data_IF_784123984376
#
_entry.id   IF_784123984376
#
_cell.length_a   1.000
_cell.length_b   1.000
_cell.length_c   1.000
_cell.angle_alpha   90.00
_cell.angle_beta   90.00
_cell.angle_gamma   90.00
#
_symmetry.space_group_name_H-M   'P 1'
#
loop_
_entity.id
_entity.type
_entity.pdbx_description
1 polymer ?
#
# COMPACT_ATOMS: atom_id res chain seq x y z
N UNK A 1 -8.27 17.46 -10.26
CA UNK A 1 -8.44 15.85 -10.96
C UNK A 1 -9.36 14.99 -10.21
N UNK A 2 -9.82 13.87 -11.00
CA UNK A 2 -10.67 12.85 -10.67
C UNK A 2 -10.38 11.89 -11.60
N UNK A 3 -10.18 10.45 -11.37
CA UNK A 3 -10.35 9.36 -12.09
C UNK A 3 -11.43 8.62 -12.17
N UNK A 4 -12.30 8.50 -13.54
CA UNK A 4 -13.60 8.20 -13.95
C UNK A 4 -13.34 6.50 -14.38
N UNK A 5 -14.19 5.19 -13.36
CA UNK A 5 -14.55 3.99 -13.74
C UNK A 5 -16.03 3.75 -13.92
N UNK A 6 -15.60 2.94 -15.32
CA UNK A 6 -17.04 2.12 -15.62
C UNK A 6 -16.94 0.95 -15.31
N UNK A 7 -17.79 0.66 -14.14
CA UNK A 7 -18.05 -0.71 -14.21
C UNK A 7 -19.90 -1.33 -14.15
N UNK A 8 -19.74 -2.71 -13.82
CA UNK A 8 -20.82 -3.42 -13.82
C UNK A 8 -20.42 -3.17 -12.49
N UNK A 9 -21.94 -2.88 -11.84
CA UNK A 9 -22.78 -2.72 -10.12
C UNK A 9 -22.63 -4.43 -10.10
N UNK A 10 -23.23 -5.23 -10.47
CA UNK A 10 -23.77 -7.01 -9.86
C UNK A 10 -22.45 -7.83 -10.39
N UNK A 11 -21.23 -7.15 -9.93
CA UNK A 11 -19.96 -7.77 -9.95
C UNK A 11 -19.08 -7.94 -8.64
N UNK A 12 -18.23 -8.90 -8.37
CA UNK A 12 -17.36 -9.35 -7.28
C UNK A 12 -16.09 -8.03 -7.19
N UNK A 13 -15.80 -7.60 -7.99
CA UNK A 13 -15.27 -6.28 -7.92
C UNK A 13 -15.97 -5.11 -8.05
N UNK A 14 -16.99 -5.39 -7.73
CA UNK A 14 -17.86 -3.31 -6.82
C UNK A 14 -17.10 -3.51 -5.96
N UNK A 15 -16.80 -1.94 -5.56
CA UNK A 15 -16.40 -1.11 -4.29
C UNK A 15 -17.59 -1.45 -3.29
N UNK A 16 -16.68 -2.16 -2.24
CA UNK A 16 -17.85 -1.66 -0.66
C UNK A 16 -18.16 -0.49 -0.70
N UNK A 17 -19.95 -0.11 -0.29
CA UNK A 17 -20.41 1.30 0.19
C UNK A 17 -20.08 1.44 1.71
N UNK A 18 -20.07 2.40 2.16
CA UNK A 18 -19.78 2.71 3.53
C UNK A 18 -20.96 3.31 3.76
N UNK A 19 -21.84 3.96 2.67
CA UNK A 19 -23.19 4.55 2.76
C UNK A 19 -23.84 4.80 1.55
N UNK A 20 -25.27 4.70 1.62
CA UNK A 20 -25.94 5.02 0.41
C UNK A 20 -26.46 3.35 -1.04
N UNK A 21 -25.95 3.47 -1.45
CA UNK A 21 -26.61 2.47 -2.56
C UNK A 21 -25.67 2.44 -3.97
N UNK A 22 -25.67 1.24 -4.73
CA UNK A 22 -25.32 1.09 -6.04
C UNK A 22 -26.33 2.30 -6.59
N UNK A 23 -25.59 2.18 -7.92
CA UNK A 23 -26.44 2.93 -9.09
C UNK A 23 -27.42 2.24 -9.37
N UNK A 24 -28.75 2.44 -9.66
CA UNK A 24 -29.84 2.30 -10.45
C UNK A 24 -30.06 2.64 -11.61
N UNK A 25 -29.71 4.22 -12.05
CA UNK A 25 -29.91 4.30 -12.99
C UNK A 25 -28.27 4.86 -13.93
N UNK A 26 -28.59 5.71 -15.04
CA UNK A 26 -27.22 5.98 -15.84
C UNK A 26 -26.94 7.86 -15.09
N UNK A 27 -27.61 8.35 -13.96
CA UNK A 27 -27.48 9.40 -13.83
C UNK A 27 -26.85 10.01 -12.47
N UNK A 28 -26.44 8.00 -11.71
CA UNK A 28 -26.60 7.77 -10.45
C UNK A 28 -24.65 7.46 -10.55
N UNK A 29 -23.79 7.88 -9.32
CA UNK A 29 -22.54 8.00 -9.32
C UNK A 29 -22.26 7.67 -7.84
N UNK A 30 -21.05 6.50 -7.91
CA UNK A 30 -20.62 6.20 -6.70
C UNK A 30 -19.16 6.76 -6.23
N UNK A 31 -18.38 7.51 -5.14
CA UNK A 31 -17.56 8.41 -5.08
C UNK A 31 -16.73 8.33 -4.01
N UNK A 32 -15.88 7.92 -3.51
CA UNK A 32 -14.51 8.16 -2.63
C UNK A 32 -15.03 9.11 -1.44
N UNK A 33 -14.78 8.63 -0.34
CA UNK A 33 -15.68 9.57 1.27
C UNK A 33 -14.49 10.84 0.93
N UNK A 34 -13.27 10.87 0.15
CA UNK A 34 -12.55 11.90 -0.34
C UNK A 34 -13.11 12.87 -0.20
N UNK A 35 -13.96 13.31 -0.93
CA UNK A 35 -14.85 13.73 -1.73
C UNK A 35 -15.32 14.53 -0.67
N UNK A 36 -15.77 14.24 0.75
CA UNK A 36 -16.30 14.92 1.69
C UNK A 36 -15.12 16.09 2.02
N UNK A 37 -13.81 15.88 2.13
CA UNK A 37 -12.90 17.08 2.28
C UNK A 37 -12.86 17.98 1.01
N UNK A 38 -13.85 18.27 0.26
CA UNK A 38 -13.97 19.07 -0.48
C UNK A 38 -15.51 19.69 -0.77
N UNK A 39 -16.12 19.29 0.30
CA UNK A 39 -17.43 19.86 0.84
C UNK A 39 -18.46 19.24 -0.07
N UNK A 40 -18.36 18.62 -0.59
CA UNK A 40 -19.44 17.47 -1.27
C UNK A 40 -20.15 16.28 -0.80
N UNK A 41 -21.10 16.06 -0.33
CA UNK A 41 -21.73 14.91 0.37
C UNK A 41 -22.66 13.91 -0.63
N UNK A 42 -23.13 12.90 0.06
CA UNK A 42 -23.92 12.09 -0.35
C UNK A 42 -25.34 12.78 -1.05
N UNK A 43 -25.71 12.89 -2.43
CA UNK A 43 -27.22 13.45 -1.99
C UNK A 43 -26.58 14.51 -3.06
N UNK A 44 -25.79 14.55 -3.25
CA UNK A 44 -25.10 16.12 -3.89
C UNK A 44 -24.93 16.01 -5.45
N UNK A 45 -25.09 16.88 -6.38
CA UNK A 45 -24.55 17.14 -7.87
C UNK A 45 -23.58 16.99 -8.32
N UNK A 46 -22.71 16.40 -8.80
CA UNK A 46 -21.65 16.49 -9.70
C UNK A 46 -21.59 16.74 -10.99
N UNK A 47 -20.46 17.51 -11.89
CA UNK A 47 -20.28 17.58 -12.98
C UNK A 47 -19.29 16.85 -12.77
N UNK A 48 -18.97 16.05 -14.20
CA UNK A 48 -18.07 15.24 -14.23
C UNK A 48 -17.34 15.10 -16.14
N UNK A 49 -16.14 15.87 -16.38
CA UNK A 49 -15.45 15.62 -17.69
C UNK A 49 -15.97 16.77 -18.64
N UNK A 50 -16.41 18.15 -17.67
CA UNK A 50 -17.01 18.78 -18.80
C UNK A 50 -18.55 18.48 -19.56
N UNK A 51 -19.30 17.64 -18.79
CA UNK A 51 -20.29 17.20 -19.55
C UNK A 51 -21.24 18.15 -18.85
N UNK A 52 -22.70 18.54 -20.06
CA UNK A 52 -23.84 19.16 -19.00
C UNK A 52 -24.35 18.09 -18.50
N UNK A 53 -24.13 17.62 -18.55
CA UNK A 53 -25.16 16.25 -17.08
C UNK A 53 -24.43 16.27 -15.99
N UNK A 54 -25.57 16.55 -15.00
CA UNK A 54 -25.39 16.77 -13.67
C UNK A 54 -25.53 15.06 -13.30
N UNK A 55 -24.61 14.51 -12.46
CA UNK A 55 -24.67 13.11 -11.72
C UNK A 55 -25.02 13.46 -10.22
N UNK A 56 -25.92 12.26 -9.82
CA UNK A 56 -26.19 12.25 -8.48
C UNK A 56 -25.16 11.44 -7.51
N UNK A 57 -24.47 11.37 -6.67
CA UNK A 57 -24.28 11.15 -5.78
C UNK A 57 -24.83 9.95 -4.29
N UNK A 58 -25.22 9.31 -5.32
CA UNK A 58 -26.05 7.88 -4.11
C UNK A 58 -25.39 6.65 -3.19
N UNK A 59 -24.08 6.55 -3.76
CA UNK A 59 -23.05 5.95 -2.23
C UNK A 59 -21.80 6.81 -2.54
N UNK A 60 -21.29 6.29 -1.36
CA UNK A 60 -19.69 6.79 -0.86
C UNK A 60 -19.01 5.47 -0.83
N UNK A 61 -17.68 5.22 -0.77
CA UNK A 61 -17.08 4.57 -0.48
C UNK A 61 -15.34 4.65 -0.03
N UNK A 62 -15.00 4.12 0.75
CA UNK A 62 -14.02 4.06 0.73
C UNK A 62 -12.20 3.49 0.58
N UNK A 63 -11.54 4.19 0.95
CA UNK A 63 -10.04 4.13 0.41
C UNK A 63 -10.13 3.75 -1.45
N UNK A 64 -10.87 4.05 -1.73
CA UNK A 64 -10.83 4.00 -3.20
C UNK A 64 -10.05 4.86 -4.10
N UNK A 65 -8.84 5.18 -4.38
CA UNK A 65 -8.41 5.90 -4.75
C UNK A 65 -7.36 5.46 -5.96
N UNK A 66 -7.31 6.04 -6.98
CA UNK A 66 -6.04 5.55 -8.04
C UNK A 66 -5.16 6.74 -8.07
N UNK A 67 -3.85 5.74 -7.76
CA UNK A 67 -2.61 6.81 -7.38
C UNK A 67 -3.56 7.80 -6.26
N UNK A 68 -3.41 9.06 -6.21
CA UNK A 68 -3.58 9.72 -5.19
C UNK A 68 -5.12 10.80 -5.60
N UNK A 69 -5.74 10.08 -6.47
CA UNK A 69 -6.51 11.09 -6.84
C UNK A 69 -8.02 10.20 -6.52
N UNK A 70 -9.19 10.79 -6.12
CA UNK A 70 -10.44 10.36 -5.76
C UNK A 70 -11.14 9.23 -7.07
N UNK A 71 -11.39 8.39 -6.90
CA UNK A 71 -12.26 7.98 -8.03
C UNK A 71 -14.09 7.98 -7.74
N UNK A 72 -14.40 8.00 -9.29
CA UNK A 72 -15.94 8.20 -9.18
C UNK A 72 -16.33 6.67 -10.06
N UNK A 73 -16.98 6.10 -9.36
CA UNK A 73 -17.87 5.08 -10.29
C UNK A 73 -18.98 5.08 -10.78
N UNK A 74 -19.28 4.55 -11.91
CA UNK A 74 -20.28 4.91 -12.89
C UNK A 74 -20.73 3.32 -14.07
N UNK A 75 -21.93 3.70 -14.26
CA UNK A 75 -22.23 2.80 -14.97
C UNK A 75 -21.34 2.79 -16.23
N UNK A 76 -20.98 1.52 -17.17
CA UNK A 76 -20.03 1.13 -18.35
C UNK A 76 -21.00 1.74 -19.23
N UNK A 77 -22.28 2.40 -19.17
CA UNK A 77 -23.19 3.03 -20.10
C UNK A 77 -22.89 4.37 -20.14
N UNK A 78 -22.65 5.07 -19.02
CA UNK A 78 -22.03 6.27 -18.88
C UNK A 78 -20.43 6.72 -18.59
N UNK A 79 -20.07 5.73 -18.49
CA UNK A 79 -18.55 6.00 -18.75
C UNK A 79 -17.89 6.19 -20.25
N UNK A 80 -18.70 5.06 -20.92
CA UNK A 80 -18.55 5.35 -22.51
C UNK A 80 -19.47 6.71 -23.13
N UNK A 81 -20.47 7.15 -22.57
CA UNK A 81 -20.63 8.61 -23.25
C UNK A 81 -20.24 10.00 -22.50
N UNK A 82 -19.83 9.50 -21.52
CA UNK A 82 -18.29 10.56 -20.94
C UNK A 82 -17.18 10.70 -22.09
N UNK A 83 -16.82 9.10 -22.65
CA UNK A 83 -16.16 9.68 -23.51
C UNK A 83 -16.36 9.83 -24.61
N UNK A 84 -17.38 10.31 -25.17
CA UNK A 84 -18.17 10.44 -26.36
C UNK A 84 -18.02 9.55 -27.63
N UNK A 85 -17.98 8.00 -26.77
CA UNK A 85 -17.73 6.70 -27.93
C UNK A 85 -18.76 6.51 -28.41
N UNK A 86 -18.87 6.63 -29.62
CA UNK A 86 -19.92 5.34 -30.32
C UNK A 86 -20.65 4.02 -30.14
N UNK A 87 -21.59 4.20 -30.35
CA UNK A 87 -21.77 1.99 -30.01
C UNK A 87 -21.02 1.15 -30.77
N UNK A 88 -20.68 1.53 -31.98
CA UNK A 88 -19.77 0.82 -32.55
C UNK A 88 -17.97 0.64 -32.18
N UNK A 89 -18.02 2.02 -31.40
CA UNK A 89 -16.39 1.83 -30.42
C UNK A 89 -16.16 1.77 -29.79
N UNK A 90 -17.45 0.90 -28.34
CA UNK A 90 -17.59 0.76 -27.32
C UNK A 90 -16.29 -0.27 -26.82
N UNK A 91 -15.56 0.13 -26.18
CA UNK A 91 -14.24 -1.45 -25.71
C UNK A 91 -14.27 -1.34 -24.12
N UNK A 92 -13.82 -2.78 -23.44
CA UNK A 92 -13.65 -2.49 -22.42
C UNK A 92 -12.27 -2.59 -22.09
N UNK A 93 -11.50 -2.14 -20.97
CA UNK A 93 -10.75 -2.05 -20.95
C UNK A 93 -9.68 -3.31 -20.12
N UNK A 94 -10.41 -4.07 -19.52
CA UNK A 94 -9.98 -5.11 -18.67
C UNK A 94 -11.44 -5.70 -17.99
N UNK A 95 -11.36 -7.21 -18.68
CA UNK A 95 -11.97 -8.20 -18.14
C UNK A 95 -11.66 -8.86 -16.84
N UNK A 96 -12.28 -8.93 -15.64
CA UNK A 96 -11.37 -9.81 -14.45
C UNK A 96 -12.30 -11.06 -14.34
N UNK A 97 -11.89 -11.94 -13.94
CA UNK A 97 -12.04 -13.02 -13.74
C UNK A 97 -11.78 -13.40 -12.31
N UNK A 98 -12.85 -13.75 -11.47
CA UNK A 98 -13.08 -14.52 -10.27
C UNK A 98 -11.59 -15.96 -9.92
N UNK A 99 -12.01 -16.34 -11.18
CA UNK A 99 -11.17 -17.96 -10.83
C UNK A 99 -10.27 -18.23 -12.47
N UNK A 100 -9.24 -19.05 -11.89
CA UNK A 100 -7.80 -19.42 -12.69
C UNK A 100 -8.38 -20.04 -14.40
N UNK A 101 -9.53 -19.33 -14.85
CA UNK A 101 -10.48 -19.74 -16.14
C UNK A 101 -9.36 -19.53 -17.25
N UNK A 102 -8.79 -20.19 -18.21
CA UNK A 102 -8.52 -19.86 -19.20
C UNK A 102 -9.51 -19.46 -20.28
N UNK A 103 -9.39 -17.92 -21.21
CA UNK A 103 -10.41 -17.34 -21.43
C UNK A 103 -9.41 -16.95 -23.31
N UNK A 104 -10.40 -18.09 -23.82
CA UNK A 104 -9.09 -17.66 -25.56
C UNK A 104 -9.97 -16.70 -26.26
N UNK A 105 -9.64 -15.74 -26.57
CA UNK A 105 -10.74 -14.80 -27.60
C UNK A 105 -9.60 -14.33 -28.87
N UNK A 106 -10.11 -13.62 -29.90
CA UNK A 106 -8.87 -12.88 -30.64
C UNK A 106 -8.97 -11.63 -29.79
N UNK A 107 -7.49 -11.42 -29.65
CA UNK A 107 -7.14 -9.87 -28.77
C UNK A 107 -7.33 -9.94 -27.41
N UNK A 108 -8.02 -11.19 -26.57
CA UNK A 108 -7.74 -10.95 -25.52
C UNK A 108 -5.95 -11.04 -24.97
N UNK A 109 -5.54 -10.91 -23.76
CA UNK A 109 -4.48 -11.31 -23.26
C UNK A 109 -4.80 -11.68 -21.58
N UNK A 110 -4.50 -12.98 -21.48
CA UNK A 110 -4.65 -12.87 -19.51
C UNK A 110 -3.67 -12.95 -19.10
N UNK A 111 -3.32 -12.44 -18.45
CA UNK A 111 -2.16 -12.03 -17.32
C UNK A 111 -2.64 -12.24 -16.11
N UNK A 112 -2.08 -12.67 -14.91
CA UNK A 112 -1.86 -12.81 -13.72
C UNK A 112 -2.04 -11.03 -13.02
N UNK A 113 -2.50 -10.93 -11.81
CA UNK A 113 -2.51 -9.81 -11.13
C UNK A 113 -0.95 -9.35 -10.72
N UNK A 114 -0.23 -10.51 -10.27
CA UNK A 114 1.20 -9.72 -10.30
C UNK A 114 1.97 -9.23 -11.96
N UNK A 115 1.22 -9.81 -12.49
CA UNK A 115 2.23 -9.43 -13.71
C UNK A 115 1.36 -8.35 -14.32
N UNK A 116 0.44 -7.89 -13.83
CA UNK A 116 -0.49 -6.38 -14.19
C UNK A 116 -0.02 -5.39 -13.55
N UNK A 117 0.21 -5.54 -11.94
CA UNK A 117 0.56 -5.04 -10.98
C UNK A 117 2.49 -4.55 -11.49
N UNK A 118 3.06 -5.46 -12.08
CA UNK A 118 4.49 -5.16 -12.81
C UNK A 118 4.49 -4.29 -13.96
N UNK A 119 3.52 -4.40 -14.32
CA UNK A 119 3.31 -3.01 -16.17
C UNK A 119 2.85 -2.00 -15.51
N UNK A 120 2.87 -1.68 -14.12
CA UNK A 120 2.13 -0.30 -13.77
C UNK A 120 3.19 0.97 -13.82
N UNK A 121 3.51 2.16 -14.86
CA UNK A 121 4.45 2.55 -14.96
C UNK A 121 4.41 3.54 -13.47
N UNK A 122 6.46 2.93 -13.96
CA UNK A 122 6.77 3.47 -12.25
C UNK A 122 6.73 2.59 -11.32
N UNK A 123 6.16 1.46 -11.19
CA UNK A 123 5.98 0.54 -9.96
C UNK A 123 7.33 -0.52 -10.19
N UNK A 124 7.86 -1.14 -10.94
CA UNK A 124 9.25 -1.73 -10.99
C UNK A 124 10.48 -0.71 -10.61
N UNK A 125 10.60 0.52 -11.13
CA UNK A 125 11.70 1.34 -11.06
C UNK A 125 11.39 1.72 -9.27
N UNK A 126 10.25 1.94 -9.08
CA UNK A 126 9.98 2.37 -7.60
C UNK A 126 10.48 1.00 -6.42
N UNK A 127 9.96 0.41 -6.79
CA UNK A 127 10.60 -0.82 -6.09
C UNK A 127 11.86 -1.10 -5.89
N UNK A 128 12.64 -0.94 -7.32
CA UNK A 128 13.97 -1.34 -7.20
C UNK A 128 14.63 -0.75 -6.35
N UNK A 129 14.23 0.49 -6.60
CA UNK A 129 14.70 1.94 -5.53
C UNK A 129 14.82 1.32 -3.83
N UNK A 130 13.66 1.41 -3.66
CA UNK A 130 13.39 1.24 -2.45
C UNK A 130 13.81 -0.16 -1.96
N UNK A 131 14.27 -1.23 -2.75
CA UNK A 131 14.92 -2.37 -2.32
C UNK A 131 16.37 -2.02 -2.05
N UNK A 132 16.98 -1.31 -2.75
CA UNK A 132 18.21 -1.06 -3.04
C UNK A 132 18.83 -0.10 -2.15
N UNK A 133 17.71 0.91 -1.48
CA UNK A 133 17.64 1.49 -0.29
C UNK A 133 17.89 0.78 1.01
N UNK A 134 16.71 -0.02 1.10
CA UNK A 134 16.86 -1.33 2.16
C UNK A 134 17.91 -2.17 1.99
N UNK A 135 18.80 -2.57 1.32
CA UNK A 135 19.70 -3.17 1.11
C UNK A 135 21.22 -2.29 1.45
N UNK A 136 21.19 -1.04 0.85
CA UNK A 136 22.17 -0.27 1.47
C UNK A 136 22.35 0.01 3.03
N UNK A 137 21.09 0.05 3.29
CA UNK A 137 20.81 0.95 5.09
C UNK A 137 21.44 -0.24 5.79
N UNK A 138 20.86 -1.79 5.61
CA UNK A 138 21.65 -3.07 6.06
C UNK A 138 22.55 -3.36 6.04
N UNK A 139 23.34 -2.95 5.18
CA UNK A 139 24.96 -3.02 5.72
C UNK A 139 25.48 -1.78 5.98
N UNK A 140 25.12 -1.04 5.53
CA UNK A 140 25.93 0.51 7.03
C UNK A 140 25.43 -0.05 8.31
N UNK A 141 24.10 -0.45 8.58
CA UNK A 141 23.81 -0.87 10.20
C UNK A 141 24.44 -2.12 10.32
N UNK A 142 24.84 -2.69 9.10
CA UNK A 142 25.85 -4.07 9.39
C UNK A 142 27.60 -3.53 10.41
N UNK A 143 27.93 -2.64 8.95
CA UNK A 143 29.00 -2.15 9.54
C UNK A 143 29.51 -1.05 10.66
N UNK A 144 28.36 -0.37 10.81
CA UNK A 144 28.07 0.18 12.42
C UNK A 144 28.39 -0.62 13.45
N UNK A 145 27.11 -1.70 13.85
CA UNK A 145 27.49 -2.02 14.78
C UNK A 145 28.45 -3.43 14.84
N UNK A 146 29.28 -3.42 13.38
CA UNK A 146 30.73 -3.92 13.83
C UNK A 146 31.35 -3.60 14.12
N UNK A 147 31.75 -2.18 13.84
CA UNK A 147 32.50 -1.53 14.75
C UNK A 147 32.48 -1.25 15.77
N UNK A 148 31.26 -1.06 16.57
CA UNK A 148 31.01 -0.68 17.87
C UNK A 148 31.54 -1.91 18.85
N UNK A 149 31.15 -3.06 17.79
CA UNK A 149 31.70 -4.68 18.77
C UNK A 149 32.90 -4.65 18.87
N UNK A 150 33.33 -4.03 17.38
CA UNK A 150 35.03 -4.33 17.43
C UNK A 150 35.71 -3.25 18.48
N UNK A 151 35.39 -1.69 18.93
CA UNK A 151 35.89 -1.44 19.79
C UNK A 151 35.28 -1.36 21.24
N UNK A 152 34.30 -2.39 21.44
CA UNK A 152 34.12 -2.69 23.04
C UNK A 152 34.86 -3.98 23.20
N UNK A 153 34.95 -5.08 22.14
CA UNK A 153 35.99 -5.91 22.66
C UNK A 153 37.48 -5.70 22.76
N UNK A 154 37.84 -5.39 21.91
CA UNK A 154 39.12 -4.08 22.20
C UNK A 154 38.97 -3.87 23.52
N UNK A 155 38.49 -2.49 24.20
CA UNK A 155 38.79 -1.97 25.36
C UNK A 155 38.42 -3.12 26.58
N UNK A 156 38.08 -4.36 26.15
CA UNK A 156 37.34 -5.28 27.02
C UNK A 156 39.12 -6.32 27.63
N UNK A 157 39.69 -6.27 26.34
CA UNK A 157 40.59 -7.48 26.20
C UNK A 157 41.49 -7.75 27.32
N UNK A 158 41.81 -6.88 28.51
CA UNK A 158 42.50 -6.82 29.45
C UNK A 158 41.56 -8.01 30.34
N UNK A 159 40.46 -7.35 30.42
CA UNK A 159 39.14 -8.06 31.45
C UNK A 159 39.48 -9.08 31.00
N UNK A 160 39.05 -9.60 29.85
CA UNK A 160 39.24 -11.10 29.40
C UNK A 160 40.04 -11.97 29.75
N UNK A 161 42.00 -11.51 29.66
CA UNK A 161 43.09 -11.65 30.19
C UNK A 161 42.87 -12.46 31.41
N UNK A 162 42.35 -11.32 32.10
CA UNK A 162 42.37 -12.19 33.72
C UNK A 162 41.10 -12.88 34.11
N UNK A 163 40.21 -13.03 33.72
CA UNK A 163 39.25 -13.56 33.73
C UNK A 163 39.30 -15.20 33.10
N UNK A 164 39.89 -14.96 31.61
CA UNK A 164 40.97 -16.14 31.73
C UNK A 164 42.23 -16.68 32.31
N UNK A 165 42.72 -16.22 32.79
CA UNK A 165 43.72 -16.24 33.99
C UNK A 165 43.13 -16.61 35.34
N UNK A 166 41.91 -16.78 35.42
CA UNK A 166 41.27 -17.35 36.89
C UNK A 166 40.27 -18.48 36.06
N UNK A 167 40.70 -19.59 35.24
CA UNK A 167 40.56 -20.52 34.72
C UNK A 167 38.73 -20.37 33.74
N UNK A 168 38.34 -19.14 33.52
CA UNK A 168 37.00 -19.20 33.22
C UNK A 168 36.99 -19.54 31.56
N UNK A 169 36.12 -20.06 31.38
CA UNK A 169 35.74 -21.13 30.17
C UNK A 169 35.98 -19.83 28.85
N UNK A 170 36.51 -19.82 27.63
CA UNK A 170 35.80 -18.38 26.52
C UNK A 170 35.19 -18.69 26.21
N UNK A 171 33.99 -20.09 25.84
CA UNK A 171 32.72 -20.43 25.45
C UNK A 171 31.83 -19.62 26.42
N UNK A 172 31.81 -19.26 27.80
CA UNK A 172 31.06 -18.64 28.54
C UNK A 172 31.56 -17.03 28.33
N UNK A 173 32.55 -16.48 27.97
CA UNK A 173 33.01 -15.42 27.36
C UNK A 173 32.14 -14.48 26.51
N UNK A 174 32.78 -16.06 25.65
CA UNK A 174 31.71 -15.54 23.96
C UNK A 174 30.12 -15.40 24.06
N UNK A 175 29.30 -16.69 25.01
CA UNK A 175 28.09 -16.44 25.27
C UNK A 175 27.69 -15.10 25.99
N UNK A 176 28.60 -14.57 26.89
CA UNK A 176 28.04 -13.39 27.72
C UNK A 176 28.11 -12.46 26.41
N UNK A 177 28.59 -11.99 25.59
CA UNK A 177 29.15 -11.20 24.47
C UNK A 177 27.58 -11.01 23.29
N UNK A 178 27.11 -12.36 23.16
CA UNK A 178 26.19 -12.84 22.61
C UNK A 178 25.56 -12.35 23.38
N UNK A 179 24.51 -12.72 24.26
CA UNK A 179 23.50 -11.92 25.11
C UNK A 179 23.15 -10.57 25.47
N UNK A 180 24.73 -10.05 25.72
CA UNK A 180 24.70 -8.29 25.31
C UNK A 180 24.06 -7.62 24.41
N UNK A 181 24.74 -8.62 23.18
CA UNK A 181 24.43 -7.90 21.55
C UNK A 181 22.77 -8.25 21.43
N UNK A 182 22.38 -9.32 22.09
CA UNK A 182 21.00 -9.41 21.53
C UNK A 182 20.29 -8.71 22.67
N UNK A 183 20.42 -8.36 24.22
CA UNK A 183 19.68 -7.52 24.77
C UNK A 183 19.31 -6.20 24.46
N UNK A 184 21.09 -5.59 23.61
CA UNK A 184 20.53 -4.39 23.43
C UNK A 184 20.17 -4.60 21.75
N UNK A 185 20.60 -4.95 21.17
CA UNK A 185 19.45 -5.10 20.40
C UNK A 185 17.83 -4.97 19.95
N UNK A 186 17.33 -6.08 21.29
CA UNK A 186 16.20 -5.99 21.32
C UNK A 186 15.69 -5.20 21.73
N UNK A 187 16.08 -4.21 23.05
CA UNK A 187 15.80 -2.81 23.38
C UNK A 187 15.85 -2.06 22.15
N UNK A 188 16.56 -1.79 21.23
CA UNK A 188 16.64 -1.15 19.85
C UNK A 188 15.68 -1.03 19.38
N UNK A 189 15.28 -1.94 19.31
CA UNK A 189 14.11 -2.88 17.88
C UNK A 189 12.75 -2.12 18.89
N UNK A 190 12.88 -2.53 19.96
CA UNK A 190 11.81 -2.22 20.76
C UNK A 190 11.50 -0.61 20.94
N UNK A 191 12.44 0.14 21.02
CA UNK A 191 12.31 1.28 21.18
C UNK A 191 11.65 1.90 19.76
N UNK A 192 12.34 1.30 18.93
CA UNK A 192 12.15 1.76 17.73
C UNK A 192 10.44 1.56 17.21
N UNK A 193 10.48 0.40 17.42
CA UNK A 193 8.83 0.03 17.36
C UNK A 193 7.60 0.95 18.15
N UNK A 194 7.99 1.78 19.38
CA UNK A 194 7.24 2.07 20.23
C UNK A 194 7.50 3.99 19.47
N UNK A 195 8.63 4.44 18.60
CA UNK A 195 8.51 5.35 18.14
C UNK A 195 7.47 5.67 16.84
N UNK A 196 8.05 4.57 16.01
CA UNK A 196 6.80 4.27 14.54
C UNK A 196 5.51 4.41 15.05
N UNK A 197 5.10 3.69 16.55
CA UNK A 197 3.78 3.57 17.25
C UNK A 197 3.47 5.05 17.66
N UNK A 198 4.36 5.71 18.43
CA UNK A 198 4.34 7.48 18.55
C UNK A 198 4.06 8.68 17.21
N UNK A 199 4.42 7.61 16.05
CA UNK A 199 4.91 8.86 15.04
C UNK A 199 3.00 8.55 14.34
N UNK A 200 2.56 7.22 14.13
CA UNK A 200 1.36 6.99 13.82
C UNK A 200 0.29 7.70 14.38
N UNK A 201 0.62 7.79 16.06
CA UNK A 201 -0.68 9.03 16.41
C UNK A 201 -0.61 10.00 16.85
N UNK A 202 0.53 10.35 15.91
CA UNK A 202 0.51 11.44 15.71
C UNK A 202 0.36 12.66 14.38
N UNK A 203 0.51 11.76 13.22
CA UNK A 203 0.27 11.78 12.09
C UNK A 203 -1.30 11.71 11.42
N UNK A 204 -1.81 12.68 11.11
CA UNK A 204 -3.39 12.07 10.50
C UNK A 204 -3.55 11.34 9.32
N UNK A 205 -4.47 10.43 9.58
CA UNK A 205 -4.54 9.70 8.99
C UNK A 205 -5.07 9.62 6.99
N UNK A 206 -4.87 10.92 6.61
CA UNK A 206 -4.52 11.23 5.31
C UNK A 206 -3.20 10.73 4.91
N UNK A 207 -2.03 10.62 5.70
CA UNK A 207 -1.10 9.82 5.88
C UNK A 207 -0.49 8.05 5.84
N UNK A 208 -1.57 7.44 6.42
CA UNK A 208 -1.60 6.18 6.67
C UNK A 208 -1.17 5.09 5.54
N UNK A 209 -0.08 4.51 5.36
CA UNK A 209 0.00 3.49 4.94
C UNK A 209 -0.20 2.35 6.02
N UNK A 210 -1.71 1.58 5.55
CA UNK A 210 -1.73 0.70 7.14
C UNK A 210 -1.12 -0.84 6.00
N UNK A 211 -0.06 -0.85 6.82
CA UNK A 211 0.72 -1.78 6.93
C UNK A 211 -0.35 -3.03 6.71
N UNK A 212 -0.58 -4.21 5.77
CA UNK A 212 -1.46 -5.04 5.76
C UNK A 212 -1.62 -6.21 6.82
N UNK A 213 -0.78 -5.91 7.65
CA UNK A 213 -0.64 -6.97 8.42
C UNK A 213 -1.33 -6.42 9.71
N UNK A 214 -1.20 -5.45 10.25
CA UNK A 214 -2.57 -4.81 10.96
C UNK A 214 -4.25 -4.83 11.00
N UNK A 215 -4.44 -5.35 9.15
CA UNK A 215 -5.70 -5.19 8.89
C UNK A 215 -6.28 -6.73 9.85
N UNK A 216 -5.18 -7.78 10.00
CA UNK A 216 -5.44 -9.00 10.70
C UNK A 216 -5.89 -9.29 11.73
N UNK A 217 -5.78 -8.16 12.78
CA UNK A 217 -5.93 -7.90 14.04
C UNK A 217 -6.98 -7.12 14.56
#
# INVERSE_FOLDING_TARGET
NVSIFGQEWDSFISPSLIEGHYPENDEEVVVDQSFENYGIKLGDDIQLNGSETSFKIVGLTKENKFFTEPVVFTSLTTYWNLQGTTKANRSISALVLQNDVEVTGDGLKQISIQKMISKIPGYTPQVNVFSGMILAMIVITGLIVGIFIYIITIQKLGLYGIMRAQGIQIKSIVWSLFCQIFLLSGLGIGLALLAIWAVILVLPATFFFYPSWLAYF
#
